data_IF_310286692616
#
_entry.id   IF_310286692616
#
_cell.length_a   1.000
_cell.length_b   1.000
_cell.length_c   1.000
_cell.angle_alpha   90.00
_cell.angle_beta   90.00
_cell.angle_gamma   90.00
#
_symmetry.space_group_name_H-M   'P 1'
#
loop_
_entity.id
_entity.type
_entity.pdbx_description
1 polymer ?
#
# COMPACT_ATOMS: atom_id res chain seq x y z
N UNK A 1 1.52 -9.53 -28.04
CA UNK A 1 2.43 -11.23 -28.38
C UNK A 1 3.16 -11.16 -27.10
N UNK A 2 4.25 -10.54 -26.76
CA UNK A 2 4.87 -11.22 -25.77
C UNK A 2 4.41 -11.53 -24.52
N UNK A 3 3.73 -10.86 -23.56
CA UNK A 3 2.94 -11.24 -22.62
C UNK A 3 1.79 -12.03 -22.47
N UNK A 4 1.75 -13.13 -23.90
CA UNK A 4 1.27 -14.17 -23.62
C UNK A 4 2.06 -15.24 -23.78
N UNK A 5 2.95 -14.86 -24.40
CA UNK A 5 3.97 -16.08 -24.20
C UNK A 5 5.33 -15.83 -23.28
N UNK A 6 5.02 -15.03 -22.57
CA UNK A 6 5.51 -15.34 -20.75
C UNK A 6 4.48 -15.95 -20.45
N UNK A 7 3.27 -15.22 -20.36
CA UNK A 7 2.40 -16.61 -19.48
C UNK A 7 1.95 -17.85 -19.87
N UNK A 8 2.09 -18.49 -20.88
CA UNK A 8 2.09 -20.00 -21.58
C UNK A 8 3.85 -20.20 -21.00
N UNK A 9 4.85 -19.93 -21.23
CA UNK A 9 5.95 -20.85 -20.47
C UNK A 9 5.54 -20.48 -18.28
N UNK A 10 5.18 -19.60 -18.38
CA UNK A 10 4.64 -19.40 -16.90
C UNK A 10 3.89 -20.49 -16.67
N UNK A 11 3.10 -20.87 -16.96
CA UNK A 11 2.10 -22.25 -17.04
C UNK A 11 2.82 -23.49 -17.40
N UNK A 12 3.37 -23.67 -18.22
CA UNK A 12 4.25 -24.91 -18.52
C UNK A 12 4.80 -25.38 -17.38
N UNK A 13 5.65 -23.97 -17.10
CA UNK A 13 6.95 -24.41 -15.60
C UNK A 13 5.66 -24.50 -14.35
N UNK A 14 4.32 -24.41 -14.34
CA UNK A 14 3.44 -24.92 -13.23
C UNK A 14 3.03 -26.02 -12.94
N UNK A 15 2.25 -26.36 -14.09
CA UNK A 15 2.15 -28.08 -15.10
C UNK A 15 3.38 -28.83 -14.24
N UNK A 16 4.40 -28.16 -15.13
CA UNK A 16 5.57 -29.67 -14.64
C UNK A 16 6.14 -29.82 -13.31
N UNK A 17 5.62 -28.99 -12.85
CA UNK A 17 5.60 -29.32 -10.89
C UNK A 17 4.84 -29.63 -10.37
N UNK A 18 2.93 -29.70 -10.55
CA UNK A 18 1.93 -30.18 -10.72
C UNK A 18 1.22 -29.44 -10.00
N UNK A 19 1.62 -28.15 -9.99
CA UNK A 19 0.74 -26.86 -9.23
C UNK A 19 -0.43 -26.18 -11.00
N UNK A 20 -1.68 -26.27 -10.52
CA UNK A 20 -3.04 -26.06 -11.52
C UNK A 20 -3.32 -25.24 -11.38
N UNK A 21 -2.85 -23.94 -12.34
CA UNK A 21 -3.84 -22.49 -12.19
C UNK A 21 -5.27 -22.48 -11.85
N UNK A 22 -5.77 -21.69 -10.90
CA UNK A 22 -6.90 -21.41 -10.58
C UNK A 22 -7.86 -20.74 -12.22
N UNK A 23 -8.46 -21.28 -12.75
CA UNK A 23 -9.02 -20.43 -13.48
C UNK A 23 -9.85 -19.43 -13.15
N UNK A 24 -10.85 -19.34 -12.12
CA UNK A 24 -11.23 -18.33 -12.04
C UNK A 24 -10.43 -16.70 -11.20
N UNK A 25 -9.37 -17.32 -11.40
CA UNK A 25 -8.12 -16.15 -11.17
C UNK A 25 -7.11 -15.98 -12.24
N UNK A 26 -7.29 -16.51 -13.34
CA UNK A 26 -6.80 -16.72 -14.72
C UNK A 26 -7.61 -15.37 -15.61
N UNK A 27 -6.80 -14.07 -15.64
CA UNK A 27 -7.26 -13.65 -16.73
C UNK A 27 -6.08 -12.89 -17.56
N UNK A 28 -6.37 -12.59 -18.74
CA UNK A 28 -5.32 -12.28 -19.64
C UNK A 28 -5.91 -10.87 -20.19
N UNK A 29 -5.12 -10.01 -21.13
CA UNK A 29 -6.16 -8.62 -21.69
C UNK A 29 -6.92 -7.82 -20.99
N UNK A 30 -7.12 -7.87 -20.11
CA UNK A 30 -7.72 -6.48 -19.27
C UNK A 30 -7.17 -5.71 -19.29
N UNK A 31 -7.99 -4.39 -20.15
CA UNK A 31 -7.28 -3.26 -19.62
C UNK A 31 -7.56 -2.85 -17.75
N UNK A 32 -8.49 -3.06 -17.23
CA UNK A 32 -9.11 -3.04 -16.00
C UNK A 32 -8.81 -4.27 -14.97
N UNK A 33 -8.19 -4.63 -13.86
CA UNK A 33 -8.92 -6.00 -13.50
C UNK A 33 -8.47 -5.43 -11.54
N UNK A 34 -9.39 -6.30 -10.73
CA UNK A 34 -8.76 -6.58 -9.80
C UNK A 34 -7.74 -7.58 -9.09
N UNK A 35 -6.77 -7.59 -8.79
CA UNK A 35 -5.72 -8.28 -8.55
C UNK A 35 -5.10 -8.29 -7.29
N UNK A 36 -5.12 -9.22 -6.11
CA UNK A 36 -4.24 -8.77 -5.06
C UNK A 36 -4.62 -8.16 -4.06
N UNK A 37 -6.09 -7.71 -4.28
CA UNK A 37 -6.75 -6.31 -3.57
C UNK A 37 -6.17 -5.30 -3.77
N UNK A 38 -5.24 -4.97 -5.47
CA UNK A 38 -5.16 -3.71 -6.12
C UNK A 38 -6.20 -3.55 -7.00
N UNK A 39 -6.67 -2.20 -7.53
CA UNK A 39 -7.73 -1.55 -8.98
C UNK A 39 -6.06 -1.80 -9.83
N UNK A 40 -6.21 -2.25 -11.06
CA UNK A 40 -5.30 -1.28 -11.97
C UNK A 40 -6.44 -1.19 -13.22
N UNK A 41 -5.97 -0.06 -13.31
CA UNK A 41 -6.37 0.86 -14.48
C UNK A 41 -5.55 0.90 -15.24
N UNK A 42 -5.68 -0.06 -16.34
CA UNK A 42 -4.90 -0.08 -17.74
C UNK A 42 -4.94 1.71 -18.68
N UNK A 43 -6.08 2.19 -18.80
CA UNK A 43 -6.18 3.18 -19.73
C UNK A 43 -5.51 4.36 -19.48
N UNK A 44 -5.66 4.92 -18.23
CA UNK A 44 -4.89 5.38 -17.34
C UNK A 44 -3.19 5.24 -16.83
N UNK A 45 -3.33 3.91 -16.32
CA UNK A 45 -1.49 3.42 -16.25
C UNK A 45 -1.60 3.30 -15.09
N UNK A 46 -2.74 3.63 -13.82
CA UNK A 46 -3.18 3.44 -12.28
C UNK A 46 -3.25 2.16 -11.48
N UNK A 47 -2.78 2.49 -10.34
CA UNK A 47 -2.86 1.30 -9.42
C UNK A 47 -2.90 1.86 -8.49
N UNK A 48 -4.12 1.45 -7.50
CA UNK A 48 -4.22 1.71 -5.98
C UNK A 48 -4.94 0.62 -5.49
N UNK A 49 -5.05 0.74 -4.21
CA UNK A 49 -5.95 -0.44 -3.18
C UNK A 49 -7.25 -0.74 -3.40
N UNK A 50 -8.02 -1.66 -3.60
CA UNK A 50 -8.99 -2.24 -4.12
C UNK A 50 -9.92 -1.00 -3.55
N UNK A 51 -10.97 -0.82 -4.34
CA UNK A 51 -11.95 0.26 -3.79
C UNK A 51 -13.19 0.15 -2.54
N UNK A 52 -12.88 -0.92 -2.10
CA UNK A 52 -13.79 -1.57 -1.16
C UNK A 52 -13.63 -1.64 -0.21
N UNK A 53 -12.14 -2.24 0.00
CA UNK A 53 -10.81 -2.07 1.19
C UNK A 53 -10.71 -0.82 1.55
N UNK A 54 -10.81 0.21 0.86
CA UNK A 54 -10.03 1.84 0.65
C UNK A 54 -11.64 2.56 1.62
N UNK A 55 -12.12 2.34 1.44
CA UNK A 55 -14.05 2.48 1.71
C UNK A 55 -14.18 2.07 2.93
N UNK A 56 -14.06 0.86 2.89
CA UNK A 56 -14.27 0.09 4.25
C UNK A 56 -13.65 0.76 5.26
N UNK A 57 -11.91 0.85 4.91
CA UNK A 57 -11.14 1.35 5.56
C UNK A 57 -11.08 2.96 6.66
N UNK A 58 -11.81 3.94 5.16
CA UNK A 58 -11.99 5.37 5.47
C UNK A 58 -13.13 5.18 6.53
N UNK A 59 -13.94 4.50 6.55
CA UNK A 59 -15.79 4.44 7.32
C UNK A 59 -14.83 3.95 8.35
N UNK A 60 -14.11 3.05 9.09
CA UNK A 60 -13.36 2.83 9.97
C UNK A 60 -12.49 3.71 10.80
N UNK A 61 -11.44 4.17 9.95
CA UNK A 61 -11.15 5.75 10.55
C UNK A 61 -11.79 6.57 11.11
N UNK A 62 -13.09 7.33 9.89
CA UNK A 62 -14.32 7.93 10.63
C UNK A 62 -14.70 7.22 11.80
N UNK A 63 -15.04 6.55 11.90
CA UNK A 63 -15.81 5.65 12.63
C UNK A 63 -14.68 6.07 14.57
N UNK A 64 -13.27 5.81 14.48
CA UNK A 64 -12.25 5.62 15.74
C UNK A 64 -12.70 7.38 15.86
N UNK A 65 -12.28 8.36 15.18
CA UNK A 65 -12.46 9.88 15.06
C UNK A 65 -13.77 10.64 15.80
N UNK A 66 -14.98 9.68 15.66
CA UNK A 66 -15.97 9.67 16.25
C UNK A 66 -15.83 9.44 17.76
N UNK A 67 -16.05 8.14 17.99
CA UNK A 67 -15.58 8.14 19.24
C UNK A 67 -14.76 7.88 20.17
N UNK A 68 -13.67 8.21 19.34
CA UNK A 68 -12.40 8.43 20.56
C UNK A 68 -11.83 7.41 21.10
N UNK A 69 -12.32 6.32 21.05
CA UNK A 69 -12.00 5.63 22.05
C UNK A 69 -11.91 4.04 21.27
N UNK A 70 -11.01 3.42 21.51
CA UNK A 70 -10.37 1.92 21.02
C UNK A 70 -9.51 0.69 21.96
N UNK A 71 -10.05 -0.77 21.19
CA UNK A 71 -9.05 -1.47 21.95
C UNK A 71 -7.86 -1.38 21.19
N UNK A 72 -6.87 -2.24 21.91
CA UNK A 72 -5.44 -2.06 20.98
C UNK A 72 -5.81 -3.20 19.85
N UNK A 73 -6.70 -4.49 20.08
CA UNK A 73 -6.81 -5.05 18.90
C UNK A 73 -7.55 -4.34 17.61
N UNK A 74 -8.83 -3.65 17.98
CA UNK A 74 -9.27 -2.49 17.14
C UNK A 74 -8.53 -1.52 16.65
N UNK A 75 -7.41 -0.70 17.19
CA UNK A 75 -6.40 -0.26 16.42
C UNK A 75 -5.49 -0.69 15.53
N UNK A 76 -4.98 -1.83 16.13
CA UNK A 76 -4.26 -2.44 15.57
C UNK A 76 -4.76 -2.83 13.64
N UNK A 77 -5.63 -3.76 13.77
CA UNK A 77 -6.54 -4.22 13.02
C UNK A 77 -6.96 -2.87 11.76
N UNK A 78 -7.18 -1.72 12.73
CA UNK A 78 -7.06 -0.30 11.35
C UNK A 78 -5.77 0.13 11.06
N UNK A 79 -4.85 0.27 11.86
CA UNK A 79 -3.76 0.46 11.25
C UNK A 79 -2.94 -0.48 10.13
N UNK A 80 -3.33 -1.51 10.56
CA UNK A 80 -2.87 -2.57 9.17
C UNK A 80 -3.79 -1.88 8.14
N UNK A 81 -4.99 -1.91 8.07
CA UNK A 81 -5.79 -1.70 6.69
C UNK A 81 -4.97 -0.07 6.06
N UNK A 82 -5.00 0.60 7.37
CA UNK A 82 -4.28 2.06 6.77
C UNK A 82 -3.30 2.37 5.82
N UNK A 83 -2.19 1.22 6.72
CA UNK A 83 -0.94 0.98 5.57
C UNK A 83 -1.43 0.08 4.73
N UNK A 84 -1.85 -0.74 4.31
CA UNK A 84 -1.84 -1.59 3.11
C UNK A 84 -2.72 -0.37 2.40
N UNK A 85 -3.66 0.16 2.21
CA UNK A 85 -4.22 1.40 1.31
C UNK A 85 -3.13 2.35 1.37
N UNK A 86 -2.12 2.46 1.91
CA UNK A 86 -0.76 3.57 1.88
C UNK A 86 0.31 3.32 1.44
N UNK A 87 -0.01 1.42 0.82
CA UNK A 87 1.39 1.10 0.05
C UNK A 87 1.16 1.59 -1.24
N UNK A 88 0.39 2.51 -1.83
CA UNK A 88 0.09 2.70 -3.12
C UNK A 88 0.78 4.16 -3.52
N UNK A 89 1.03 4.77 -1.87
CA UNK A 89 1.42 6.24 -1.60
C UNK A 89 2.32 6.21 -0.43
N UNK A 90 3.30 4.97 -0.41
CA UNK A 90 4.13 5.44 0.89
C UNK A 90 4.82 6.29 1.70
N UNK A 91 5.03 7.07 0.92
CA UNK A 91 5.01 8.75 1.47
C UNK A 91 4.30 9.31 2.42
N UNK A 92 2.82 8.85 2.63
CA UNK A 92 1.97 8.72 3.38
C UNK A 92 1.64 8.14 4.38
N UNK A 93 2.97 7.26 4.98
CA UNK A 93 3.15 6.52 5.64
C UNK A 93 3.99 7.79 6.66
N UNK A 94 4.66 8.23 6.56
CA UNK A 94 5.82 9.51 7.40
C UNK A 94 4.87 10.04 8.02
N UNK A 95 3.19 10.26 7.57
CA UNK A 95 1.94 11.11 8.50
C UNK A 95 1.90 10.38 9.39
N UNK A 96 1.83 8.80 9.96
CA UNK A 96 1.62 8.37 10.96
C UNK A 96 2.10 7.59 12.07
N UNK A 97 3.21 8.66 12.32
CA UNK A 97 4.64 8.23 13.26
C UNK A 97 3.59 7.67 14.54
N UNK A 98 2.78 9.04 14.93
CA UNK A 98 2.21 8.69 16.66
C UNK A 98 1.34 7.54 16.69
N UNK A 99 0.46 7.09 15.61
CA UNK A 99 -0.44 6.11 14.86
C UNK A 99 0.52 4.95 15.68
N UNK A 100 1.44 4.98 15.05
CA UNK A 100 2.01 3.18 14.55
C UNK A 100 2.85 3.47 16.42
N UNK A 101 3.23 4.02 17.09
CA UNK A 101 3.78 4.04 18.47
C UNK A 101 2.72 3.81 19.40
N UNK A 102 0.93 4.12 19.37
CA UNK A 102 0.35 3.88 19.98
C UNK A 102 -0.18 2.22 19.93
N UNK A 103 0.20 1.52 18.61
CA UNK A 103 -0.17 0.33 18.26
C UNK A 103 0.19 -0.74 19.90
N UNK A 104 1.10 0.19 20.26
CA UNK A 104 2.21 -1.21 20.92
C UNK A 104 2.44 -0.88 22.00
N UNK A 105 1.67 0.24 22.50
CA UNK A 105 1.30 1.18 24.03
C UNK A 105 0.51 0.60 24.96
N UNK A 106 -0.46 -0.46 24.75
CA UNK A 106 -1.53 -0.78 25.61
C UNK A 106 -1.70 -2.24 25.83
N UNK A 107 -2.09 -2.67 26.88
CA UNK A 107 -2.30 -4.26 27.39
C UNK A 107 -3.57 -4.53 26.38
N UNK A 108 -3.74 -5.82 25.89
CA UNK A 108 -4.89 -6.75 25.18
C UNK A 108 -6.26 -6.37 25.95
N UNK A 109 -7.09 -6.12 25.48
CA UNK A 109 -8.35 -6.24 25.95
C UNK A 109 -8.39 -4.30 27.05
N UNK A 110 -7.70 -3.41 26.99
CA UNK A 110 -7.99 -2.47 27.83
C UNK A 110 -8.58 -1.44 26.11
N UNK A 111 -9.98 -1.01 27.13
CA UNK A 111 -9.83 0.25 26.32
C UNK A 111 -9.60 1.80 26.62
N UNK A 112 -8.68 1.99 25.22
CA UNK A 112 -7.55 3.72 25.42
C UNK A 112 -8.03 4.62 24.86
N UNK A 113 -8.20 5.67 25.00
CA UNK A 113 -8.01 7.05 24.80
C UNK A 113 -7.06 7.61 23.70
N UNK A 114 -7.17 6.97 22.71
CA UNK A 114 -6.33 7.90 21.46
C UNK A 114 -6.04 9.19 21.64
N UNK A 115 -4.41 9.53 21.68
CA UNK A 115 -3.85 10.55 21.70
C UNK A 115 -4.42 11.80 20.89
N UNK A 116 -4.51 12.94 21.17
CA UNK A 116 -4.87 14.25 19.49
C UNK A 116 -4.15 13.95 18.63
N UNK A 117 -3.15 14.00 18.89
CA UNK A 117 -2.27 13.44 17.62
C UNK A 117 -2.35 12.89 16.83
N UNK A 118 -2.56 11.31 17.21
CA UNK A 118 -2.96 10.12 16.49
C UNK A 118 -4.34 10.10 15.67
N UNK A 119 -5.07 10.96 16.47
CA UNK A 119 -6.43 11.10 15.77
C UNK A 119 -6.34 12.40 14.33
N UNK A 120 -5.78 13.38 14.94
CA UNK A 120 -5.31 14.09 13.30
C UNK A 120 -4.43 13.48 13.02
N UNK A 121 -3.81 12.99 12.97
CA UNK A 121 -2.36 11.85 11.87
C UNK A 121 -3.58 10.85 11.03
N UNK A 122 -4.03 10.43 11.57
CA UNK A 122 -5.23 9.53 10.84
C UNK A 122 -6.36 10.39 10.19
N UNK A 123 -6.80 11.96 10.63
CA UNK A 123 -7.49 12.81 9.94
C UNK A 123 -6.80 13.31 8.65
N UNK A 124 -5.91 13.29 8.83
CA UNK A 124 -4.69 14.05 7.96
C UNK A 124 -4.48 12.87 6.74
N UNK A 125 -4.38 11.19 7.41
CA UNK A 125 -4.92 10.03 6.43
C UNK A 125 -5.64 10.55 5.72
N UNK A 126 -6.79 10.53 5.71
CA UNK A 126 -8.45 10.23 5.19
C UNK A 126 -7.97 11.66 4.29
N UNK A 127 -7.52 12.57 4.03
CA UNK A 127 -7.70 13.44 3.48
C UNK A 127 -6.77 13.29 2.09
N UNK A 128 -5.67 12.67 2.11
CA UNK A 128 -4.35 12.14 1.39
C UNK A 128 -5.00 11.08 0.71
N UNK A 129 -6.21 10.12 1.37
CA UNK A 129 -6.55 8.77 0.54
C UNK A 129 -6.85 8.90 -1.05
N UNK A 130 -8.06 9.99 -1.70
CA UNK A 130 -8.07 9.99 -2.69
C UNK A 130 -6.72 10.26 -4.10
N UNK A 131 -5.73 10.68 -3.22
CA UNK A 131 -4.07 10.79 -4.01
C UNK A 131 -3.50 9.36 -4.56
N UNK A 132 -4.00 8.48 -3.18
CA UNK A 132 -2.89 7.21 -3.26
C UNK A 132 -3.31 6.25 -4.59
N UNK A 133 -2.79 6.46 -5.00
CA UNK A 133 -2.28 5.84 -6.34
C UNK A 133 -0.76 5.69 -7.01
N UNK A 134 -0.22 4.90 -7.52
CA UNK A 134 0.61 4.83 -8.28
C UNK A 134 0.24 4.56 -10.02
N UNK A 135 1.33 6.15 -10.41
CA UNK A 135 1.14 5.79 -11.87
C UNK A 135 2.11 5.11 -12.25
N UNK A 136 1.39 4.20 -13.40
CA UNK A 136 2.63 3.67 -13.79
C UNK A 136 3.21 3.39 -15.18
N UNK A 137 2.84 5.11 -15.76
CA UNK A 137 3.23 6.03 -16.81
C UNK A 137 4.07 7.23 -16.61
N UNK A 138 4.55 7.41 -15.23
CA UNK A 138 5.49 8.44 -14.93
C UNK A 138 6.99 7.99 -15.48
N UNK A 139 7.69 8.94 -16.19
CA UNK A 139 9.41 9.16 -15.65
C UNK A 139 9.41 8.30 -14.79
N UNK A 140 10.63 7.46 -15.34
CA UNK A 140 11.32 7.04 -13.87
C UNK A 140 12.49 8.46 -13.56
N UNK A 141 12.48 8.37 -12.52
CA UNK A 141 13.92 9.18 -11.90
C UNK A 141 15.23 8.76 -12.12
N UNK A 142 16.13 9.76 -12.58
CA UNK A 142 17.20 8.57 -12.96
C UNK A 142 17.85 8.57 -11.67
N UNK A 143 17.82 9.31 -10.40
CA UNK A 143 18.17 9.20 -9.01
C UNK A 143 17.78 8.09 -8.15
N UNK A 144 18.29 6.96 -7.43
CA UNK A 144 18.06 6.59 -6.59
C UNK A 144 18.00 7.40 -5.23
N UNK A 145 16.95 7.17 -4.73
CA UNK A 145 17.29 7.51 -2.99
C UNK A 145 17.40 6.65 -2.47
N UNK A 146 18.29 6.30 -0.87
CA UNK A 146 18.08 5.77 0.29
C UNK A 146 18.34 5.93 1.41
N UNK A 147 16.82 5.36 2.09
CA UNK A 147 17.34 6.55 3.86
C UNK A 147 16.93 5.67 5.05
N UNK A 148 17.98 5.43 5.89
CA UNK A 148 17.82 5.15 6.85
C UNK A 148 17.80 5.75 8.12
N UNK A 149 17.53 5.65 9.25
CA UNK A 149 17.26 6.36 10.38
C UNK A 149 17.41 5.01 11.20
N UNK A 150 18.48 5.71 12.80
CA UNK A 150 17.87 5.18 14.02
C UNK A 150 17.41 6.04 15.02
N UNK A 151 17.28 5.73 16.01
CA UNK A 151 17.09 6.87 17.43
C UNK A 151 17.91 8.06 17.62
N UNK A 152 19.22 8.28 16.92
CA UNK A 152 20.24 8.85 16.99
C UNK A 152 20.40 9.66 15.83
N UNK A 153 20.15 9.56 14.66
CA UNK A 153 21.08 10.12 13.87
C UNK A 153 20.21 9.49 12.37
N UNK A 154 20.20 10.26 10.93
CA UNK A 154 19.36 9.66 10.13
C UNK A 154 20.43 9.94 8.94
N UNK A 155 20.61 9.52 7.58
CA UNK A 155 21.26 9.22 6.70
C UNK A 155 20.25 9.55 5.57
N UNK A 156 20.83 10.41 4.48
CA UNK A 156 20.51 9.97 3.02
C UNK A 156 21.48 10.15 1.85
N UNK A 157 21.13 8.95 1.63
CA UNK A 157 21.91 8.73 -0.31
C UNK A 157 21.10 8.89 -1.53
N UNK A 158 21.94 10.03 -1.89
CA UNK A 158 21.68 9.75 -3.58
C UNK A 158 22.40 9.02 -4.74
N UNK A 159 21.99 8.34 -5.53
CA UNK A 159 22.83 7.70 -6.65
C UNK A 159 22.30 7.88 -7.99
N UNK A 160 23.08 8.64 -9.20
CA UNK A 160 22.29 8.37 -10.18
C UNK A 160 22.25 6.97 -10.90
N UNK A 161 21.15 6.75 -11.33
CA UNK A 161 21.45 5.13 -12.20
C UNK A 161 21.78 5.75 -13.79
N UNK A 162 22.34 4.66 -14.47
CA UNK A 162 22.44 4.62 -15.87
C UNK A 162 21.28 4.76 -16.78
N UNK A 163 21.20 6.09 -17.67
CA UNK A 163 20.55 5.58 -18.55
C UNK A 163 19.57 4.31 -19.31
N UNK A 164 20.67 3.74 -19.75
CA UNK A 164 20.44 1.94 -20.32
C UNK A 164 19.39 1.51 -19.17
N UNK A 165 19.48 1.67 -17.67
CA UNK A 165 18.72 1.14 -16.71
C UNK A 165 17.17 1.38 -16.32
N UNK A 166 17.04 2.81 -16.48
CA UNK A 166 16.12 3.35 -16.58
C UNK A 166 15.24 3.28 -17.97
N UNK A 167 15.73 2.95 -18.75
CA UNK A 167 14.89 2.74 -20.06
C UNK A 167 14.38 0.95 -20.03
N UNK A 168 15.12 0.64 -19.08
CA UNK A 168 14.71 -1.11 -18.36
C UNK A 168 13.46 -0.89 -17.62
N UNK A 169 13.42 -0.33 -17.04
CA UNK A 169 12.34 -0.26 -15.77
C UNK A 169 11.38 0.36 -16.16
#
# INVERSE_FOLDING_TARGET
>A
AEDTDALRRADAAYESVGVAPDPKKCFVGLENADFWGATIQGEIGRVRAHREITVRTMTLVVALLLQRTATPRVWQAVVGLVVYVSLYARPALAFLDRVFHEADAFAPGVVFVPSRRSLAELAAWLAFVPFMSVDLRADVDSRVFATDASSRSCAAVVSELPEELCREI
#
